data_IF_899477042914
#
_entry.id   IF_899477042914
#
_cell.length_a   1.000
_cell.length_b   1.000
_cell.length_c   1.000
_cell.angle_alpha   90.00
_cell.angle_beta   90.00
_cell.angle_gamma   90.00
#
_symmetry.space_group_name_H-M   'P 1'
#
loop_
_entity.id
_entity.type
_entity.pdbx_description
1 polymer ?
#
# COMPACT_ATOMS: atom_id res chain seq x y z
N UNK A 1 23.94 12.61 -27.72
CA UNK A 1 22.83 11.49 -28.76
C UNK A 1 21.49 11.86 -28.10
N UNK A 2 20.82 12.75 -28.74
CA UNK A 2 19.01 13.15 -28.09
C UNK A 2 18.57 12.87 -27.16
N UNK A 3 18.24 13.63 -26.03
CA UNK A 3 16.46 13.63 -25.52
C UNK A 3 15.38 14.33 -26.53
N UNK A 4 15.07 13.25 -27.30
CA UNK A 4 13.42 13.89 -27.65
C UNK A 4 12.63 14.44 -26.66
N UNK A 5 11.87 14.87 -25.94
CA UNK A 5 10.85 15.47 -25.03
C UNK A 5 9.74 16.16 -26.02
N UNK A 6 8.85 15.10 -26.58
CA UNK A 6 7.79 15.96 -27.13
C UNK A 6 6.78 16.36 -26.26
N UNK A 7 6.41 17.32 -26.19
CA UNK A 7 5.56 18.41 -26.18
C UNK A 7 4.65 17.90 -24.82
N UNK A 8 4.20 18.88 -23.71
CA UNK A 8 3.90 20.20 -24.29
C UNK A 8 2.42 20.59 -23.52
N UNK A 9 2.22 20.63 -22.41
CA UNK A 9 1.20 21.61 -21.74
C UNK A 9 1.84 22.17 -20.58
N UNK A 10 1.94 23.32 -21.02
CA UNK A 10 1.96 24.59 -19.85
C UNK A 10 1.00 24.70 -18.44
N UNK A 11 0.61 23.90 -17.25
CA UNK A 11 -0.18 24.68 -16.80
C UNK A 11 0.52 25.83 -15.96
N UNK A 12 -0.10 26.64 -15.86
CA UNK A 12 0.55 28.47 -15.50
C UNK A 12 0.34 27.98 -14.01
N UNK A 13 1.17 28.70 -13.32
CA UNK A 13 1.21 29.08 -12.17
C UNK A 13 0.39 30.20 -11.94
N UNK A 14 -1.06 29.89 -10.97
CA UNK A 14 -1.79 30.59 -10.17
C UNK A 14 -2.47 30.40 -9.19
N UNK A 15 -1.84 29.90 -7.79
CA UNK A 15 -2.44 30.35 -6.49
C UNK A 15 -1.78 30.14 -5.60
N UNK A 16 -1.17 31.11 -4.68
CA UNK A 16 -0.51 30.37 -3.48
C UNK A 16 -0.84 29.79 -2.46
N UNK A 17 -0.93 28.83 -2.19
CA UNK A 17 -0.47 28.26 -0.74
C UNK A 17 1.00 27.81 -0.94
N UNK A 18 1.94 27.81 -0.33
CA UNK A 18 2.84 27.68 0.26
C UNK A 18 2.59 26.03 0.38
N UNK A 19 3.30 25.31 -0.04
CA UNK A 19 3.18 23.76 0.59
C UNK A 19 4.03 24.12 1.52
N UNK A 20 3.68 23.59 2.72
CA UNK A 20 4.13 23.82 4.09
C UNK A 20 5.15 22.27 3.89
N UNK A 21 6.69 22.65 3.95
CA UNK A 21 7.13 21.50 3.83
C UNK A 21 7.39 20.90 5.21
N UNK A 22 6.92 19.91 4.86
CA UNK A 22 6.30 18.74 6.56
C UNK A 22 7.71 18.06 6.01
N UNK A 23 8.59 17.64 7.23
CA UNK A 23 9.46 16.41 7.56
C UNK A 23 8.55 14.88 7.04
N UNK A 24 7.04 15.20 6.89
CA UNK A 24 6.83 13.81 6.57
C UNK A 24 6.19 14.15 4.81
N UNK A 25 6.45 15.00 4.06
CA UNK A 25 6.45 15.53 2.80
C UNK A 25 7.91 14.95 2.43
N UNK A 26 8.75 15.23 2.74
CA UNK A 26 10.43 14.95 2.67
C UNK A 26 10.55 13.44 2.70
N UNK A 27 10.12 12.61 3.50
CA UNK A 27 10.18 11.60 4.06
C UNK A 27 9.12 10.88 2.81
N UNK A 28 7.96 11.11 2.81
CA UNK A 28 7.20 10.11 1.47
C UNK A 28 8.69 10.89 0.35
N UNK A 29 8.31 12.23 0.03
CA UNK A 29 9.60 12.02 -1.26
C UNK A 29 10.64 11.35 -1.68
N UNK A 30 11.23 11.13 -0.91
CA UNK A 30 12.74 10.18 -0.37
C UNK A 30 12.47 8.91 -0.86
N UNK A 31 11.51 8.11 -0.05
CA UNK A 31 11.17 6.85 -0.07
C UNK A 31 10.31 5.94 -0.88
N UNK A 32 9.09 6.75 -1.31
CA UNK A 32 8.44 6.45 -2.20
C UNK A 32 8.48 5.55 -3.50
N UNK A 33 8.51 4.40 -3.47
CA UNK A 33 8.58 3.08 -4.31
C UNK A 33 9.98 3.39 -4.48
N UNK A 34 11.22 3.55 -3.25
CA UNK A 34 12.51 3.14 -3.22
C UNK A 34 12.98 2.12 -2.76
N UNK A 35 14.39 1.67 -2.75
CA UNK A 35 14.26 0.53 -1.72
C UNK A 35 15.68 1.25 -1.29
N UNK A 36 15.51 0.69 0.30
CA UNK A 36 16.72 1.27 0.82
C UNK A 36 17.31 0.70 2.21
N UNK A 37 18.34 0.57 2.84
CA UNK A 37 19.17 -0.15 3.71
C UNK A 37 18.58 0.15 5.19
N UNK A 38 18.09 -0.78 5.81
CA UNK A 38 17.67 -0.31 7.34
C UNK A 38 18.59 -1.26 8.32
N UNK A 39 18.75 -0.53 9.37
CA UNK A 39 19.27 -1.09 10.58
C UNK A 39 17.94 -2.12 10.99
N UNK A 40 18.13 -3.53 11.07
CA UNK A 40 17.27 -4.71 12.01
C UNK A 40 17.06 -4.26 13.27
N UNK A 41 16.68 -3.76 14.02
CA UNK A 41 16.49 -3.81 15.51
C UNK A 41 15.49 -5.19 15.83
N UNK A 42 15.22 -6.03 15.11
CA UNK A 42 14.48 -7.20 15.81
C UNK A 42 15.16 -7.68 16.54
N UNK A 43 16.21 -7.56 17.54
CA UNK A 43 16.97 -8.29 18.86
C UNK A 43 17.63 -7.40 19.36
N UNK A 44 17.03 -6.50 20.31
CA UNK A 44 17.58 -6.29 21.17
C UNK A 44 17.06 -7.44 22.08
N UNK A 45 18.23 -7.75 22.22
CA UNK A 45 18.72 -9.02 23.64
C UNK A 45 19.62 -9.45 23.22
N UNK A 46 20.07 -10.18 22.03
CA UNK A 46 21.61 -11.22 21.92
C UNK A 46 22.43 -10.21 21.05
N UNK A 47 23.59 -10.18 21.65
CA UNK A 47 24.76 -9.83 21.12
C UNK A 47 24.93 -10.17 19.31
N UNK A 48 24.21 -10.33 18.50
CA UNK A 48 24.29 -10.51 17.46
C UNK A 48 24.81 -9.07 16.90
N UNK A 49 25.68 -9.31 15.88
CA UNK A 49 25.57 -7.60 15.15
C UNK A 49 23.95 -7.57 14.47
N UNK A 50 23.99 -6.18 14.74
CA UNK A 50 23.27 -5.36 14.17
C UNK A 50 23.32 -6.01 12.48
N UNK A 51 21.88 -6.56 11.87
CA UNK A 51 21.76 -6.67 10.52
C UNK A 51 21.16 -5.66 9.87
N UNK A 52 21.63 -5.25 8.39
CA UNK A 52 21.30 -4.34 7.45
C UNK A 52 20.23 -5.67 6.84
N UNK A 53 19.50 -4.74 6.63
CA UNK A 53 17.95 -5.01 5.63
C UNK A 53 17.72 -4.09 4.47
N UNK A 54 17.50 -4.78 3.84
CA UNK A 54 17.34 -3.96 2.50
C UNK A 54 15.57 -4.10 2.42
N UNK A 55 14.71 -2.91 2.37
CA UNK A 55 13.42 -2.45 2.13
C UNK A 55 13.05 -1.88 0.83
N UNK A 56 11.92 -1.56 0.18
CA UNK A 56 11.20 -0.98 -0.21
C UNK A 56 10.16 -0.70 0.31
N UNK A 57 9.87 0.84 0.22
CA UNK A 57 8.61 1.34 0.83
C UNK A 57 7.51 1.91 -0.41
N UNK A 58 6.57 1.40 0.18
CA UNK A 58 5.23 2.64 -1.07
C UNK A 58 4.47 3.53 0.02
N UNK A 59 4.05 4.40 0.11
CA UNK A 59 2.89 5.38 0.21
C UNK A 59 2.07 5.29 -0.50
N UNK A 60 1.04 6.02 -0.29
CA UNK A 60 -0.41 5.41 -1.18
C UNK A 60 -1.63 6.83 -0.15
N UNK A 61 -1.42 8.09 -0.88
CA UNK A 61 -2.06 8.78 -0.33
C UNK A 61 -4.16 8.29 -0.80
N UNK A 62 -4.68 8.35 0.18
CA UNK A 62 -6.38 7.62 0.18
C UNK A 62 -7.44 9.57 0.27
N UNK A 63 -7.07 10.20 -0.57
CA UNK A 63 -8.02 11.35 -0.63
C UNK A 63 -9.30 10.94 -0.71
N UNK A 64 -10.57 11.68 -0.01
CA UNK A 64 -12.18 11.75 -0.09
C UNK A 64 -12.03 10.53 0.84
N UNK A 65 -11.47 10.27 1.73
CA UNK A 65 -11.28 9.04 3.13
C UNK A 65 -12.52 8.83 3.35
N UNK A 66 -13.30 9.80 4.54
CA UNK A 66 -14.67 9.51 4.28
C UNK A 66 -15.57 9.35 3.70
N UNK A 67 -15.75 9.57 2.43
CA UNK A 67 -16.26 9.72 1.53
C UNK A 67 -16.56 8.16 0.64
N UNK A 68 -15.07 7.32 1.10
CA UNK A 68 -14.80 5.82 0.74
C UNK A 68 -16.58 4.79 0.85
N UNK A 69 -17.01 5.08 2.10
CA UNK A 69 -18.19 5.16 2.84
C UNK A 69 -19.23 5.24 2.32
N UNK A 70 -19.85 6.16 1.20
CA UNK A 70 -20.78 6.46 0.79
C UNK A 70 -20.53 5.92 -1.06
N UNK A 71 -19.30 4.85 -1.12
CA UNK A 71 -19.77 4.66 -2.88
C UNK A 71 -19.88 3.00 -2.20
N UNK A 72 -20.45 2.36 -3.72
CA UNK A 72 -21.14 1.08 -3.16
C UNK A 72 -20.43 0.03 -2.42
N UNK A 73 -19.00 0.21 -2.48
CA UNK A 73 -18.07 -1.05 -2.22
C UNK A 73 -17.52 -0.83 -1.09
N UNK A 74 -17.48 0.51 -0.15
CA UNK A 74 -16.27 1.18 0.85
C UNK A 74 -15.35 0.96 0.40
N UNK A 75 -14.57 1.07 -0.63
CA UNK A 75 -13.49 0.35 -1.02
C UNK A 75 -12.32 1.54 -2.30
N UNK A 76 -11.23 1.54 -1.56
CA UNK A 76 -10.28 2.19 -2.57
C UNK A 76 -9.37 1.09 -2.94
N UNK A 77 -8.45 1.71 -4.03
CA UNK A 77 -7.49 0.66 -4.10
C UNK A 77 -6.60 1.66 -4.93
N UNK A 78 -5.49 1.26 -4.61
CA UNK A 78 -4.00 2.20 -4.97
C UNK A 78 -3.66 1.65 -6.42
N UNK A 79 -3.06 2.42 -7.21
CA UNK A 79 -2.32 1.74 -8.28
C UNK A 79 -1.13 0.69 -8.05
N UNK A 80 -1.30 -0.44 -8.64
CA UNK A 80 -0.48 -1.80 -8.61
C UNK A 80 0.66 -1.18 -8.87
N UNK A 81 1.55 -1.72 -8.05
CA UNK A 81 3.29 -1.06 -8.25
C UNK A 81 4.16 -2.69 -7.96
N UNK A 82 4.98 -2.62 -8.58
CA UNK A 82 6.44 -3.62 -8.07
C UNK A 82 7.06 -3.15 -7.14
N UNK A 83 7.94 -4.17 -6.02
CA UNK A 83 7.57 -4.21 -5.32
C UNK A 83 9.89 -4.51 -4.93
N UNK A 84 10.33 -4.90 -6.37
CA UNK A 84 11.50 -4.63 -6.55
C UNK A 84 11.61 -4.94 -8.59
N UNK A 85 12.49 -4.58 -8.88
CA UNK A 85 12.84 -5.18 -10.85
C UNK A 85 12.35 -6.22 -11.04
N UNK A 86 11.24 -6.47 -11.61
CA UNK A 86 10.78 -7.99 -12.39
C UNK A 86 10.34 -8.62 -11.12
N UNK A 87 9.54 -8.09 -10.29
CA UNK A 87 9.20 -8.77 -8.88
C UNK A 87 8.19 -8.93 -8.72
N UNK A 88 7.26 -9.49 -7.44
CA UNK A 88 6.29 -9.25 -7.25
C UNK A 88 5.04 -7.66 -7.42
N UNK A 89 4.06 -7.97 -7.80
CA UNK A 89 3.44 -6.95 -8.07
C UNK A 89 1.89 -7.01 -6.68
N UNK A 90 1.97 -5.97 -6.22
CA UNK A 90 0.98 -5.50 -5.33
C UNK A 90 0.02 -4.29 -5.49
N UNK A 91 -0.91 -3.80 -4.88
CA UNK A 91 -2.14 -3.13 -4.66
C UNK A 91 -2.14 -3.05 -3.15
N UNK A 92 -2.36 -1.94 -2.95
CA UNK A 92 -2.66 -1.63 -1.55
C UNK A 92 -4.58 -1.14 -1.58
N UNK A 93 -4.76 -1.95 -0.95
CA UNK A 93 -6.67 -1.85 -0.07
C UNK A 93 -7.10 -0.70 0.89
N UNK A 94 -7.91 -0.11 0.69
CA UNK A 94 -8.53 0.83 2.00
C UNK A 94 -10.42 0.57 1.67
N UNK A 95 -10.45 -0.17 2.95
CA UNK A 95 -12.28 -0.10 3.16
C UNK A 95 -12.65 0.69 4.09
N UNK A 96 -13.56 1.04 4.17
CA UNK A 96 -14.07 1.65 5.24
C UNK A 96 -15.42 0.94 5.74
N UNK A 97 -15.82 0.86 6.19
CA UNK A 97 -17.42 -0.09 6.77
C UNK A 97 -17.98 0.78 8.06
N UNK A 98 -18.59 1.78 7.45
CA UNK A 98 -19.62 2.52 8.48
C UNK A 98 -20.62 2.05 9.14
N UNK A 99 -21.09 1.03 8.74
CA UNK A 99 -22.23 -0.07 9.85
C UNK A 99 -20.78 -0.50 11.26
N UNK A 100 -20.14 -1.36 10.51
CA UNK A 100 -19.16 -2.22 12.12
C UNK A 100 -18.31 -0.79 12.48
N UNK A 101 -18.69 0.11 11.65
CA UNK A 101 -17.16 1.56 12.55
C UNK A 101 -15.75 0.91 12.12
N UNK A 102 -15.54 -0.27 11.07
CA UNK A 102 -14.20 -0.14 11.21
C UNK A 102 -13.52 -0.30 9.57
N UNK A 103 -12.28 0.35 9.64
CA UNK A 103 -11.26 0.79 8.44
C UNK A 103 -10.13 -0.39 8.41
N UNK A 104 -10.52 -0.91 7.43
CA UNK A 104 -9.41 -1.95 6.83
C UNK A 104 -8.26 -1.48 5.90
N UNK A 105 -7.24 -1.59 6.14
CA UNK A 105 -5.93 -1.46 5.25
C UNK A 105 -4.97 -2.59 4.63
N UNK A 106 -5.37 -3.37 3.97
CA UNK A 106 -4.91 -4.29 3.30
C UNK A 106 -3.57 -4.38 2.00
N UNK A 107 -2.90 -4.93 1.71
CA UNK A 107 -1.52 -5.04 0.98
C UNK A 107 -2.61 -6.79 0.08
N UNK A 108 -2.21 -6.62 -1.34
CA UNK A 108 -2.94 -7.61 -1.99
C UNK A 108 -2.08 -7.76 -3.71
N UNK A 109 -1.95 -9.04 -3.58
CA UNK A 109 -0.98 -9.21 -4.78
C UNK A 109 -2.03 -9.50 -6.00
N UNK A 110 -1.59 -8.88 -7.30
CA UNK A 110 -1.98 -9.10 -8.31
C UNK A 110 -1.31 -9.03 -9.27
N UNK A 111 -2.07 -9.48 -10.35
CA UNK A 111 -1.61 -10.14 -11.66
C UNK A 111 0.00 -9.51 -12.40
N UNK A 112 0.77 -10.55 -12.27
CA UNK A 112 2.72 -9.65 -12.77
C UNK A 112 3.10 -10.16 -13.88
N UNK A 113 3.72 -9.58 -14.74
CA UNK A 113 4.50 -10.33 -15.70
C UNK A 113 5.56 -11.33 -15.50
N UNK A 114 5.92 -11.33 -14.34
CA UNK A 114 7.20 -11.93 -13.65
C UNK A 114 6.65 -13.23 -13.01
N UNK A 115 5.13 -13.23 -12.81
CA UNK A 115 4.47 -14.16 -11.37
C UNK A 115 4.97 -16.16 -11.81
N UNK A 116 4.94 -16.17 -13.27
CA UNK A 116 5.74 -17.35 -13.52
C UNK A 116 7.24 -17.50 -13.21
N UNK A 117 7.95 -16.49 -13.12
CA UNK A 117 9.37 -16.79 -12.75
C UNK A 117 9.78 -16.47 -11.07
N UNK A 118 8.73 -16.21 -10.02
CA UNK A 118 9.17 -16.29 -8.86
C UNK A 118 8.35 -17.06 -8.17
N UNK A 119 9.09 -17.29 -7.13
CA UNK A 119 8.50 -18.18 -5.85
C UNK A 119 7.43 -17.96 -5.65
N UNK A 120 6.41 -18.74 -4.97
CA UNK A 120 5.33 -18.75 -4.34
C UNK A 120 5.00 -19.52 -3.34
N UNK A 121 4.38 -19.54 -2.10
CA UNK A 121 3.90 -17.83 -1.80
C UNK A 121 4.78 -17.38 -1.81
N UNK A 122 4.22 -15.69 -1.83
CA UNK A 122 5.07 -14.39 -1.25
C UNK A 122 6.22 -14.90 -0.41
N UNK A 123 7.37 -13.94 -0.99
CA UNK A 123 8.67 -14.78 -0.20
C UNK A 123 8.95 -13.38 0.88
N UNK A 124 8.97 -12.23 0.61
CA UNK A 124 8.99 -11.07 1.68
C UNK A 124 8.43 -11.04 2.61
N UNK A 125 8.90 -10.59 3.52
CA UNK A 125 8.33 -9.81 4.85
C UNK A 125 7.32 -8.91 4.64
N UNK A 126 6.21 -8.33 5.34
CA UNK A 126 5.33 -7.35 4.92
C UNK A 126 5.57 -6.67 6.31
N UNK A 127 5.16 -4.80 6.18
CA UNK A 127 4.44 -4.41 7.40
C UNK A 127 3.58 -3.15 6.65
N UNK A 128 2.16 -2.89 7.17
CA UNK A 128 1.48 -1.78 7.06
C UNK A 128 1.77 -0.67 8.26
N UNK A 129 1.42 0.25 7.47
CA UNK A 129 1.23 1.50 8.16
C UNK A 129 0.31 2.73 8.16
N UNK A 130 -0.57 3.12 9.00
CA UNK A 130 -1.47 4.26 8.91
C UNK A 130 -0.69 5.58 9.53
N UNK A 131 0.06 6.46 8.79
CA UNK A 131 1.00 7.67 9.24
C UNK A 131 -0.10 8.66 9.72
N UNK A 132 0.40 9.22 10.98
CA UNK A 132 0.09 10.08 11.58
C UNK A 132 0.64 11.22 11.05
N UNK A 133 -0.15 12.24 10.45
CA UNK A 133 0.30 13.56 9.91
C UNK A 133 0.64 14.76 10.68
N UNK A 134 0.98 14.48 12.06
CA UNK A 134 1.41 15.42 12.74
C UNK A 134 3.01 15.48 11.86
N UNK A 135 3.48 17.04 12.11
CA UNK A 135 4.88 17.73 12.21
C UNK A 135 5.94 17.35 13.56
N UNK A 136 5.39 17.31 14.15
CA UNK A 136 6.53 17.21 15.94
C UNK A 136 6.07 16.11 16.14
N UNK A 137 6.91 14.86 16.40
CA UNK A 137 6.84 13.62 17.18
C UNK A 137 5.70 12.92 16.67
N UNK A 138 5.35 12.78 15.15
CA UNK A 138 4.77 11.62 14.80
C UNK A 138 4.22 10.22 15.08
N UNK A 139 3.31 9.59 15.58
CA UNK A 139 3.35 8.29 16.05
C UNK A 139 2.65 7.34 15.06
N UNK A 140 3.06 6.95 14.19
CA UNK A 140 1.95 5.68 13.38
C UNK A 140 1.41 4.60 13.81
N UNK A 141 0.15 4.29 13.38
CA UNK A 141 -0.48 3.44 13.34
C UNK A 141 0.36 2.11 12.58
N UNK A 142 1.51 0.93 13.50
CA UNK A 142 1.85 0.01 13.02
C UNK A 142 1.44 -1.03 12.95
N UNK A 143 1.24 -2.00 11.72
CA UNK A 143 0.71 -3.65 11.72
C UNK A 143 2.34 -4.21 13.01
N UNK A 144 1.68 -5.90 12.95
CA UNK A 144 3.19 -6.62 13.11
C UNK A 144 3.65 -6.94 11.48
N UNK A 145 5.54 -7.30 11.64
CA UNK A 145 5.55 -7.83 11.06
C UNK A 145 5.31 -9.30 10.39
N UNK A 146 4.69 -9.15 9.12
CA UNK A 146 4.48 -10.80 8.46
C UNK A 146 5.60 -11.43 7.60
N UNK A 147 5.87 -12.04 8.26
CA UNK A 147 7.09 -13.07 7.90
C UNK A 147 6.65 -14.80 7.40
N UNK A 148 4.77 -14.99 8.05
CA UNK A 148 4.33 -15.98 7.18
C UNK A 148 3.22 -15.89 6.27
N UNK A 149 3.93 -14.79 5.17
CA UNK A 149 2.68 -14.02 4.13
C UNK A 149 2.32 -15.74 3.27
N UNK A 150 1.05 -16.01 3.49
CA UNK A 150 0.68 -16.95 2.37
C UNK A 150 0.14 -16.65 1.24
N UNK A 151 0.02 -15.18 0.36
CA UNK A 151 -0.87 -14.72 -1.13
C UNK A 151 -0.07 -15.42 -2.17
N UNK A 152 -0.72 -15.85 -3.03
CA UNK A 152 -0.34 -16.66 -4.54
C UNK A 152 -0.32 -15.54 -5.32
N UNK A 153 -0.07 -15.85 -6.48
CA UNK A 153 0.09 -15.06 -7.96
C UNK A 153 -1.73 -14.87 -8.16
N UNK A 154 -2.04 -14.06 -8.80
CA UNK A 154 -3.15 -13.46 -7.89
C UNK A 154 -3.95 -13.76 -10.41
N UNK A 155 -4.97 -14.53 -9.96
CA UNK A 155 -5.22 -15.12 -11.32
C UNK A 155 -5.72 -13.56 -12.44
N UNK A 156 -4.74 -13.97 -13.76
CA UNK A 156 -5.55 -12.71 -14.13
C UNK A 156 -7.24 -12.22 -14.90
N UNK A 157 -7.42 -11.13 -14.77
CA UNK A 157 -8.88 -11.24 -14.90
C UNK A 157 -9.44 -12.00 -16.72
N UNK A 158 -10.44 -12.66 -16.37
CA UNK A 158 -10.81 -13.27 -17.40
C UNK A 158 -11.43 -12.38 -18.42
N UNK A 159 -11.31 -12.86 -19.75
CA UNK A 159 -11.92 -11.76 -21.03
C UNK A 159 -13.30 -11.99 -20.70
N UNK A 160 -14.16 -11.55 -21.53
CA UNK A 160 -15.63 -11.39 -20.87
C UNK A 160 -16.37 -12.38 -22.26
N UNK A 161 -15.96 -13.53 -22.51
CA UNK A 161 -16.31 -14.46 -23.43
C UNK A 161 -16.17 -15.60 -23.35
N UNK A 162 -16.52 -16.00 -21.78
CA UNK A 162 -17.20 -17.47 -21.02
C UNK A 162 -18.37 -17.07 -20.66
N UNK A 163 -18.89 -17.82 -21.88
CA UNK A 163 -20.61 -18.53 -21.49
C UNK A 163 -21.15 -17.76 -19.92
N UNK A 164 -22.59 -17.06 -20.27
CA UNK A 164 -23.50 -16.31 -19.74
C UNK A 164 -24.05 -17.32 -18.21
N UNK A 165 -23.65 -18.94 -18.72
CA UNK A 165 -24.37 -19.78 -18.18
C UNK A 165 -23.87 -20.11 -16.38
N UNK A 166 -22.31 -19.15 -16.62
CA UNK A 166 -21.66 -19.59 -15.01
C UNK A 166 -21.83 -18.37 -14.56
N UNK A 167 -22.35 -17.00 -14.54
CA UNK A 167 -22.28 -15.88 -14.11
C UNK A 167 -23.08 -15.84 -13.08
N UNK A 168 -24.56 -17.19 -13.31
CA UNK A 168 -25.57 -17.06 -12.06
C UNK A 168 -25.39 -17.55 -10.67
N UNK A 169 -23.86 -18.27 -10.93
CA UNK A 169 -23.71 -18.95 -10.00
C UNK A 169 -22.38 -18.50 -8.92
N UNK A 170 -22.17 -16.70 -9.58
CA UNK A 170 -20.99 -15.73 -8.76
C UNK A 170 -21.67 -14.85 -8.47
N UNK A 171 -22.39 -15.05 -7.09
CA UNK A 171 -22.91 -14.63 -5.97
C UNK A 171 -21.27 -14.81 -5.22
N UNK A 172 -20.42 -15.44 -5.86
CA UNK A 172 -18.98 -15.66 -5.38
C UNK A 172 -18.20 -14.45 -4.69
N UNK A 173 -17.70 -14.17 -3.76
CA UNK A 173 -16.85 -12.85 -3.70
C UNK A 173 -15.93 -13.24 -4.93
N UNK A 174 -15.97 -12.07 -5.44
CA UNK A 174 -14.92 -11.68 -6.83
C UNK A 174 -13.54 -11.96 -6.44
N UNK A 175 -13.06 -12.95 -6.94
CA UNK A 175 -11.95 -13.71 -7.04
C UNK A 175 -10.93 -13.40 -5.50
N UNK A 176 -11.10 -14.42 -4.61
CA UNK A 176 -10.71 -13.68 -3.52
C UNK A 176 -9.23 -12.85 -3.54
N UNK A 177 -9.48 -11.50 -3.41
CA UNK A 177 -7.91 -10.63 -3.66
C UNK A 177 -7.01 -11.77 -2.58
N UNK A 178 -5.74 -12.15 -3.28
CA UNK A 178 -4.71 -12.89 -2.80
C UNK A 178 -4.27 -11.72 -1.97
N UNK A 179 -4.62 -11.66 -0.58
CA UNK A 179 -3.97 -10.68 0.76
C UNK A 179 -2.99 -10.97 0.83
N UNK A 180 -2.10 -10.34 1.22
CA UNK A 180 -0.77 -10.90 2.03
C UNK A 180 -0.51 -10.21 2.83
N UNK A 181 -1.26 -9.06 3.50
CA UNK A 181 -1.60 -8.28 4.88
C UNK A 181 -2.46 -7.83 4.83
N UNK A 182 -3.07 -7.73 6.25
CA UNK A 182 -4.07 -6.81 6.37
C UNK A 182 -4.06 -6.22 7.88
N UNK A 183 -4.40 -4.68 8.15
CA UNK A 183 -4.93 -4.43 9.62
C UNK A 183 -6.25 -4.02 9.33
N UNK A 184 -7.16 -3.85 10.67
CA UNK A 184 -7.99 -3.42 10.54
C UNK A 184 -8.38 -2.50 12.12
N UNK A 185 -9.03 -1.68 12.06
CA UNK A 185 -8.98 -0.73 13.51
C UNK A 185 -10.43 0.07 13.39
N UNK A 186 -10.93 0.55 14.30
CA UNK A 186 -11.56 1.40 14.55
C UNK A 186 -11.74 2.60 13.92
N UNK A 187 -12.60 3.11 13.50
CA UNK A 187 -12.64 4.94 12.71
C UNK A 187 -12.49 6.04 13.77
N UNK A 188 -12.84 5.70 15.51
CA UNK A 188 -12.49 6.67 15.77
C UNK A 188 -10.54 6.25 16.31
N UNK A 189 -10.00 5.09 16.26
CA UNK A 189 -8.66 5.42 16.30
C UNK A 189 -8.01 6.38 15.09
N UNK A 190 -8.48 6.38 14.40
CA UNK A 190 -7.82 7.77 13.08
C UNK A 190 -8.69 9.14 13.56
N UNK A 191 -9.63 9.26 14.67
CA UNK A 191 -10.00 10.65 14.98
C UNK A 191 -8.59 11.03 16.31
N UNK A 192 -7.79 10.48 16.77
CA UNK A 192 -6.95 10.11 18.25
C UNK A 192 -5.66 11.17 17.74
N UNK A 193 -5.15 10.59 16.75
CA UNK A 193 -4.05 11.76 16.40
C UNK A 193 -4.33 12.42 14.49
N UNK A 194 -3.69 13.00 14.18
CA UNK A 194 -3.85 13.19 12.66
C UNK A 194 -3.59 12.43 11.21
N UNK A 195 -4.42 11.32 11.68
CA UNK A 195 -4.51 9.62 10.96
C UNK A 195 -5.09 10.60 9.81
N UNK A 196 -6.29 10.92 9.87
CA UNK A 196 -7.02 11.38 9.04
C UNK A 196 -7.33 13.06 8.43
N UNK A 197 -5.86 13.42 8.09
CA UNK A 197 -5.80 14.78 8.08
C UNK A 197 -6.81 15.12 6.77
N UNK A 198 -7.55 16.50 6.39
CA UNK A 198 -8.03 16.74 5.39
C UNK A 198 -8.31 15.93 4.37
N UNK A 199 -9.45 15.06 4.86
CA UNK A 199 -10.28 14.05 4.38
C UNK A 199 -9.55 13.23 3.64
N UNK A 200 -8.17 12.83 4.41
CA UNK A 200 -7.43 11.78 3.55
C UNK A 200 -6.67 11.57 4.90
N UNK A 201 -6.04 9.56 4.50
CA UNK A 201 -5.12 9.07 5.30
C UNK A 201 -4.18 8.74 4.21
N UNK A 202 -2.83 8.28 4.78
CA UNK A 202 -1.45 8.08 4.01
C UNK A 202 -1.57 6.82 4.85
N UNK A 203 -1.17 5.68 3.74
CA UNK A 203 -0.71 4.14 3.81
C UNK A 203 0.43 4.01 3.32
N UNK A 204 1.35 3.33 4.36
CA UNK A 204 2.88 2.89 4.11
C UNK A 204 2.63 1.57 3.85
N UNK A 205 3.34 0.81 2.63
CA UNK A 205 3.88 -0.66 3.40
C UNK A 205 5.22 -0.66 3.16
N UNK A 206 5.61 -0.96 3.71
CA UNK A 206 7.74 -1.67 3.82
C UNK A 206 7.62 -3.40 3.79
N UNK A 207 7.87 -4.00 2.95
CA UNK A 207 8.42 -4.69 2.27
C UNK A 207 9.96 -5.06 2.41
N UNK A 208 10.63 -5.76 3.52
CA UNK A 208 11.73 -6.81 3.18
C UNK A 208 12.01 -7.77 2.76
N UNK A 209 13.46 -7.20 1.61
CA UNK A 209 13.45 -7.63 0.70
C UNK A 209 14.42 -8.74 1.29
N UNK A 210 14.25 -10.13 0.95
CA UNK A 210 15.16 -10.97 1.19
C UNK A 210 15.79 -11.29 -0.01
N UNK A 211 17.62 -11.35 0.63
CA UNK A 211 18.97 -11.32 -0.71
C UNK A 211 18.75 -12.54 -0.95
#
# INVERSE_FOLDING_TARGET
MERILLSGQIISKTSAGAAVDTERLREIGTYNGTVFTIEDSSVAGSGRPRGLTTAFVYYWRVDAFWRLSFGADGLARSPPFYVSPRSYRISLSVHSDMTARTVRVAAVSIAGEYDAQLRWPFAHRLRLSVLDQTDVGPEDIVSRIWDDVRCTAAEPPTLPHQNPAHHRRQKQPTAAEAECASMEFRHDVLTYRRYAAGDSIVVKLTVFLQQ
#
